data_IF_029675217999
#
_entry.id   IF_029675217999
#
_cell.length_a   1.000
_cell.length_b   1.000
_cell.length_c   1.000
_cell.angle_alpha   90.00
_cell.angle_beta   90.00
_cell.angle_gamma   90.00
#
_symmetry.space_group_name_H-M   'P 1'
#
loop_
_entity.id
_entity.type
_entity.pdbx_description
1 polymer ?
#
# COMPACT_ATOMS: atom_id res chain seq x y z
N UNK A 1 12.30 -14.96 24.41
CA UNK A 1 11.29 -13.61 24.78
C UNK A 1 10.00 -13.65 24.89
N UNK A 2 8.90 -14.10 25.45
CA UNK A 2 7.84 -14.46 25.01
C UNK A 2 6.66 -13.29 24.48
N UNK A 3 7.50 -12.71 23.56
CA UNK A 3 6.57 -11.47 22.99
C UNK A 3 5.15 -12.32 22.30
N UNK A 4 4.33 -11.50 21.56
CA UNK A 4 3.63 -12.13 21.07
C UNK A 4 3.63 -12.10 19.85
N UNK A 5 3.77 -13.26 19.04
CA UNK A 5 4.53 -12.95 17.88
C UNK A 5 3.80 -12.27 16.66
N UNK A 6 2.79 -12.10 17.25
CA UNK A 6 1.41 -11.27 16.33
C UNK A 6 1.75 -9.69 16.65
N UNK A 7 2.61 -8.81 17.47
CA UNK A 7 2.39 -7.71 18.59
C UNK A 7 2.75 -6.66 17.13
N UNK A 8 4.04 -7.01 15.88
CA UNK A 8 3.83 -5.92 15.21
C UNK A 8 2.49 -6.05 14.73
N UNK A 9 1.87 -6.15 14.08
CA UNK A 9 0.55 -6.38 13.30
C UNK A 9 -0.43 -5.94 14.13
N UNK A 10 -0.40 -5.77 15.39
CA UNK A 10 -1.57 -5.49 16.49
C UNK A 10 -0.94 -3.99 17.12
N UNK A 11 0.36 -3.49 16.85
CA UNK A 11 0.93 -2.09 17.31
C UNK A 11 0.11 -1.29 16.37
N UNK A 12 -0.19 -0.87 15.47
CA UNK A 12 -0.97 -0.13 14.68
C UNK A 12 -2.13 0.47 15.19
N UNK A 13 -3.29 -1.19 15.68
CA UNK A 13 -4.73 -1.03 16.26
C UNK A 13 -4.30 -0.76 17.83
N UNK A 14 -3.13 -0.89 18.36
CA UNK A 14 -3.32 -0.20 19.64
C UNK A 14 -2.86 1.07 20.06
N UNK A 15 -1.82 1.38 19.03
CA UNK A 15 -1.79 3.18 18.80
C UNK A 15 -3.20 3.80 18.32
N UNK A 16 -3.84 3.44 17.64
CA UNK A 16 -4.73 3.90 17.00
C UNK A 16 -5.83 3.93 17.82
N UNK A 17 -6.67 2.93 18.89
CA UNK A 17 -7.44 3.10 20.09
C UNK A 17 -6.45 4.19 20.84
N UNK A 18 -5.40 4.02 21.53
CA UNK A 18 -4.56 5.59 21.81
C UNK A 18 -4.81 6.63 21.65
N UNK A 19 -5.25 6.69 20.23
CA UNK A 19 -5.12 8.21 19.56
C UNK A 19 -4.22 8.72 19.08
N UNK A 20 -3.13 8.14 18.98
CA UNK A 20 -1.55 8.38 18.98
C UNK A 20 -1.46 8.59 17.50
N UNK A 21 -1.01 8.94 16.65
CA UNK A 21 -0.37 9.40 14.91
C UNK A 21 0.42 8.67 15.11
N UNK A 22 0.09 7.60 14.07
CA UNK A 22 1.52 6.41 13.57
C UNK A 22 1.07 6.27 11.54
N UNK A 23 2.63 5.76 11.42
CA UNK A 23 2.65 5.35 9.83
C UNK A 23 2.84 4.23 9.88
N UNK A 24 2.50 3.51 9.28
CA UNK A 24 2.99 2.36 8.75
C UNK A 24 4.31 2.14 8.01
N UNK A 25 5.32 1.66 7.72
CA UNK A 25 6.67 1.83 7.24
C UNK A 25 7.10 0.28 7.66
N UNK A 26 7.87 -0.31 6.21
CA UNK A 26 9.09 -1.29 6.12
C UNK A 26 10.62 -1.19 6.40
N UNK A 27 10.50 -1.14 7.16
CA UNK A 27 12.34 -0.65 7.77
C UNK A 27 13.14 -1.14 6.92
N UNK A 28 13.18 -1.98 6.10
CA UNK A 28 15.07 -3.00 5.55
C UNK A 28 14.70 -3.14 4.32
N UNK A 29 13.78 -2.68 3.39
CA UNK A 29 14.18 -3.24 2.06
C UNK A 29 14.14 -2.60 0.77
N UNK A 30 14.40 -1.91 0.08
CA UNK A 30 13.54 -1.41 -0.98
C UNK A 30 12.76 -1.99 -1.73
N UNK A 31 13.23 -2.97 -2.01
CA UNK A 31 12.35 -4.57 -2.80
C UNK A 31 10.88 -4.79 -2.22
N UNK A 32 10.75 -4.64 -0.52
CA UNK A 32 9.55 -5.21 -0.06
C UNK A 32 8.98 -3.78 0.14
N UNK A 33 9.00 -2.61 -0.43
CA UNK A 33 8.02 -1.22 -0.21
C UNK A 33 6.72 -1.57 -0.91
N UNK A 34 6.66 -2.78 -1.79
CA UNK A 34 5.61 -2.84 -2.87
C UNK A 34 4.61 -3.59 -2.03
N UNK A 35 5.28 -4.32 -0.84
CA UNK A 35 4.26 -4.94 -0.27
C UNK A 35 3.60 -4.06 1.01
N UNK A 36 3.40 -2.94 1.06
CA UNK A 36 3.17 -2.24 2.23
C UNK A 36 2.28 -2.03 2.62
N UNK A 37 1.62 -2.19 1.22
CA UNK A 37 0.00 -2.05 1.11
C UNK A 37 -0.91 -3.52 2.28
N UNK A 38 0.09 -4.64 1.63
CA UNK A 38 -0.58 -5.83 2.46
C UNK A 38 -0.14 -5.87 3.40
N UNK A 39 1.33 -5.32 3.76
CA UNK A 39 1.31 -5.34 5.54
C UNK A 39 -0.04 -4.17 6.34
N UNK A 40 -0.12 -3.05 6.00
CA UNK A 40 -1.76 -2.35 6.43
C UNK A 40 -2.56 -3.39 6.41
N UNK A 41 -2.90 -3.87 5.37
CA UNK A 41 -3.92 -5.00 5.13
C UNK A 41 -3.83 -6.03 6.14
N UNK A 42 -2.74 -6.50 6.82
CA UNK A 42 -2.90 -7.63 7.68
C UNK A 42 -3.01 -6.81 8.88
N UNK A 43 -2.66 -5.67 8.99
CA UNK A 43 -2.89 -4.78 10.53
C UNK A 43 -4.87 -5.16 10.40
N UNK A 44 -5.73 -4.58 9.51
CA UNK A 44 -6.61 -4.83 9.27
C UNK A 44 -7.66 -5.54 9.85
N UNK A 45 -6.77 -6.99 9.55
CA UNK A 45 -7.19 -8.56 10.08
C UNK A 45 -6.78 -8.38 12.01
N UNK A 46 -6.46 -7.68 12.38
CA UNK A 46 -5.64 -7.29 13.69
C UNK A 46 -6.24 -5.95 14.82
N UNK A 47 -7.64 -5.97 14.06
CA UNK A 47 -8.40 -5.12 14.48
C UNK A 47 -8.60 -3.72 14.33
N UNK A 48 -7.90 -3.18 12.73
CA UNK A 48 -8.23 -1.95 12.09
C UNK A 48 -9.12 -1.39 11.25
N UNK A 49 -9.82 -1.33 11.07
CA UNK A 49 -10.91 -0.62 9.88
C UNK A 49 -9.75 -0.83 8.46
N UNK A 50 -10.19 -0.79 7.35
CA UNK A 50 -9.67 -0.48 6.66
C UNK A 50 -9.18 0.72 5.69
N UNK A 51 -10.10 1.59 6.41
CA UNK A 51 -9.87 2.97 6.13
C UNK A 51 -8.57 3.59 7.24
N UNK A 52 -8.99 3.23 8.43
CA UNK A 52 -7.81 3.42 9.27
C UNK A 52 -6.55 3.09 8.45
N UNK A 53 -6.51 1.54 7.86
CA UNK A 53 -5.23 0.96 7.16
C UNK A 53 -4.79 1.97 6.19
N UNK A 54 -5.45 2.25 5.40
CA UNK A 54 -5.56 2.95 3.95
C UNK A 54 -4.83 4.78 4.31
N UNK A 55 -5.56 5.22 5.33
CA UNK A 55 -4.80 6.56 6.25
C UNK A 55 -3.78 6.30 6.88
N UNK A 56 -3.12 5.28 7.40
CA UNK A 56 -1.95 5.31 7.88
C UNK A 56 -0.86 4.87 6.94
N UNK A 57 -1.15 4.30 5.76
CA UNK A 57 0.09 4.50 4.76
C UNK A 57 -0.31 5.82 3.58
N UNK A 58 -0.97 6.56 3.73
CA UNK A 58 -1.87 7.64 3.19
C UNK A 58 -1.77 9.17 3.78
N UNK A 59 -2.79 9.83 4.46
CA UNK A 59 -2.51 10.87 4.75
C UNK A 59 -1.95 11.13 5.99
N UNK A 60 -1.71 10.11 6.95
CA UNK A 60 -0.88 10.03 8.25
C UNK A 60 0.17 10.68 8.03
N UNK A 61 1.09 9.41 6.87
CA UNK A 61 1.97 10.02 6.78
C UNK A 61 2.67 11.22 5.67
N UNK A 62 1.80 11.63 5.58
CA UNK A 62 1.75 13.39 5.12
C UNK A 62 1.56 14.35 5.59
N UNK A 63 0.67 14.25 6.93
CA UNK A 63 0.47 14.74 7.75
C UNK A 63 1.97 14.94 8.76
N UNK A 64 2.14 14.22 9.34
CA UNK A 64 3.86 13.40 9.83
C UNK A 64 4.73 14.38 9.12
N UNK A 65 5.18 14.02 7.77
CA UNK A 65 5.98 15.02 6.97
C UNK A 65 5.69 16.73 6.74
N UNK A 66 4.52 17.13 7.07
CA UNK A 66 3.84 18.19 6.79
C UNK A 66 3.82 18.59 5.29
N UNK A 67 3.69 17.56 4.34
CA UNK A 67 3.08 17.89 3.23
C UNK A 67 1.42 17.24 2.55
N UNK A 68 0.78 17.38 4.04
CA UNK A 68 -1.20 17.23 3.79
C UNK A 68 -1.60 18.04 2.82
N UNK A 69 -0.73 19.38 2.76
CA UNK A 69 -1.49 20.04 1.74
C UNK A 69 -1.29 19.47 -0.07
N UNK A 70 -0.33 19.23 -0.24
CA UNK A 70 0.50 18.46 -1.15
C UNK A 70 -0.21 17.25 -1.78
N UNK A 71 -0.30 16.41 -1.20
CA UNK A 71 -0.38 14.86 -1.18
C UNK A 71 -1.22 14.33 0.33
N UNK A 72 -1.79 12.83 -0.34
CA UNK A 72 -2.15 12.43 0.58
C UNK A 72 -3.58 12.07 1.00
N UNK A 73 -3.95 12.62 -0.04
CA UNK A 73 -5.69 12.55 0.02
C UNK A 73 -5.86 13.03 -1.45
N UNK A 74 -7.22 12.45 -1.82
CA UNK A 74 -8.28 12.97 -2.96
C UNK A 74 -9.00 13.88 -2.98
N UNK A 75 -8.07 15.25 -3.20
CA UNK A 75 -8.78 16.67 -2.50
C UNK A 75 -8.57 17.81 -4.05
N UNK A 76 -9.21 18.46 -4.16
CA UNK A 76 -9.14 19.48 -5.24
C UNK A 76 -8.16 20.40 -4.90
N UNK A 77 -7.03 20.92 -5.83
CA UNK A 77 -6.02 21.88 -5.32
C UNK A 77 -4.47 20.73 -5.11
N UNK A 78 -4.76 19.85 -4.60
CA UNK A 78 -3.62 18.74 -4.13
C UNK A 78 -2.45 17.98 -5.49
N UNK A 79 -1.55 17.68 -5.45
CA UNK A 79 -1.39 17.11 -6.59
C UNK A 79 -2.05 15.90 -6.90
N UNK A 80 -2.11 15.09 -8.32
CA UNK A 80 -2.58 14.32 -8.89
C UNK A 80 -1.63 13.06 -8.81
N UNK A 81 -1.73 12.71 -7.75
CA UNK A 81 -0.56 11.23 -7.30
C UNK A 81 -1.69 10.02 -6.31
N UNK A 82 -2.30 9.23 -7.96
CA UNK A 82 -3.18 8.53 -7.90
C UNK A 82 -2.71 6.92 -8.00
N UNK A 83 -3.06 5.91 -7.50
CA UNK A 83 -3.48 4.73 -8.23
C UNK A 83 -4.44 4.05 -8.51
N UNK A 84 -5.04 3.46 -9.93
CA UNK A 84 -5.89 2.68 -9.96
C UNK A 84 -5.55 0.93 -9.90
N UNK A 85 -6.30 0.46 -8.93
CA UNK A 85 -6.70 -0.95 -9.02
C UNK A 85 -8.01 -1.37 -8.74
N UNK A 86 -7.28 -2.62 -9.87
CA UNK A 86 -8.58 -3.58 -9.69
C UNK A 86 -9.10 -4.30 -8.22
N UNK A 87 -9.98 -4.62 -7.65
CA UNK A 87 -9.81 -4.90 -5.96
C UNK A 87 -9.39 -4.76 -5.26
N UNK A 88 -9.00 -4.77 -4.20
CA UNK A 88 -8.89 -4.29 -3.06
C UNK A 88 -7.52 -4.08 -2.76
N UNK A 89 -7.08 -2.92 -2.74
CA UNK A 89 -5.11 -2.87 -2.85
C UNK A 89 -4.35 -3.15 -1.53
N UNK A 90 -5.52 -3.04 -0.58
CA UNK A 90 -4.98 -4.04 1.15
C UNK A 90 -4.71 -5.18 1.34
N UNK A 91 -5.58 -6.09 0.32
CA UNK A 91 -5.52 -7.52 -0.38
C UNK A 91 -4.85 -7.96 -0.70
N UNK A 92 -3.86 -9.35 -1.16
CA UNK A 92 -2.82 -9.51 -1.33
C UNK A 92 -3.37 -10.64 -2.83
N UNK A 93 -4.52 -10.84 -2.68
CA UNK A 93 -5.32 -12.18 -3.88
C UNK A 93 -5.88 -11.02 -4.97
N UNK A 94 -6.68 -9.94 -4.66
CA UNK A 94 -7.53 -9.18 -5.38
C UNK A 94 -7.06 -7.77 -5.60
N UNK A 95 -5.34 -7.67 -5.30
CA UNK A 95 -4.75 -6.13 -5.75
C UNK A 95 -4.28 -6.43 -6.87
N UNK A 96 -5.17 -5.69 -7.80
CA UNK A 96 -4.26 -5.88 -9.39
C UNK A 96 -3.96 -4.18 -9.98
N UNK A 97 -2.75 -3.68 -9.61
CA UNK A 97 -2.55 -2.28 -9.92
C UNK A 97 -2.54 -2.16 -11.52
N UNK A 98 -3.65 -1.68 -12.10
CA UNK A 98 -4.27 -1.11 -13.62
C UNK A 98 -2.98 0.06 -14.28
N UNK A 99 -2.99 1.07 -13.14
CA UNK A 99 -2.73 2.40 -13.73
C UNK A 99 -1.96 2.86 -12.51
N UNK A 100 -0.86 3.80 -12.53
CA UNK A 100 -0.36 5.01 -11.68
C UNK A 100 0.11 5.92 -11.92
N UNK A 101 -0.82 7.21 -11.54
CA UNK A 101 -0.23 8.44 -11.76
C UNK A 101 0.57 9.01 -10.63
N UNK A 102 1.82 9.82 -11.18
CA UNK A 102 2.45 10.77 -9.91
C UNK A 102 2.64 12.19 -10.44
N UNK A 103 1.54 12.80 -9.48
CA UNK A 103 1.98 14.35 -10.22
C UNK A 103 1.13 14.72 -11.37
N UNK A 104 0.06 14.07 -11.85
CA UNK A 104 -0.46 13.64 -12.68
C UNK A 104 -0.03 13.66 -14.15
N UNK A 105 1.10 12.79 -14.27
CA UNK A 105 2.16 11.67 -14.83
C UNK A 105 1.59 10.58 -14.91
N UNK A 106 1.26 9.74 -15.73
CA UNK A 106 0.91 8.36 -16.05
C UNK A 106 2.66 7.71 -16.14
N UNK A 107 2.83 7.02 -15.26
CA UNK A 107 3.69 6.33 -14.99
C UNK A 107 3.54 5.01 -15.64
N UNK A 108 4.67 4.32 -16.59
CA UNK A 108 4.42 2.87 -16.84
C UNK A 108 4.98 1.76 -15.73
N UNK A 109 3.78 1.17 -15.22
CA UNK A 109 3.92 -0.10 -14.03
C UNK A 109 4.66 -1.61 -14.84
N UNK A 110 4.87 -1.77 -16.33
CA UNK A 110 5.61 -2.89 -16.72
C UNK A 110 7.54 -2.53 -16.06
N UNK A 111 7.80 -4.05 -15.69
CA UNK A 111 8.89 -4.12 -15.80
C UNK A 111 9.56 -5.30 -15.79
N UNK A 112 10.48 -6.00 -15.62
CA UNK A 112 11.44 -6.99 -16.08
C UNK A 112 10.68 -8.23 -15.31
N UNK A 113 10.30 -8.34 -14.43
CA UNK A 113 8.93 -9.13 -13.82
C UNK A 113 7.76 -9.65 -14.68
N UNK A 114 7.02 -8.60 -14.88
CA UNK A 114 6.44 -8.33 -15.78
C UNK A 114 6.31 -8.88 -17.20
N UNK A 115 7.47 -8.80 -17.43
CA UNK A 115 8.39 -9.13 -18.79
C UNK A 115 8.45 -10.49 -18.87
N UNK A 116 9.01 -11.09 -18.06
CA UNK A 116 9.29 -12.51 -17.48
C UNK A 116 7.92 -13.81 -17.35
N UNK A 117 6.95 -12.56 -16.73
CA UNK A 117 5.76 -13.45 -16.81
C UNK A 117 4.91 -13.22 -18.04
N UNK A 118 5.12 -12.53 -18.75
CA UNK A 118 4.40 -12.53 -20.25
C UNK A 118 5.03 -13.43 -21.04
N UNK A 119 6.27 -13.53 -21.05
CA UNK A 119 7.14 -14.41 -21.78
C UNK A 119 6.56 -15.83 -21.61
N UNK A 120 6.90 -16.38 -20.30
CA UNK A 120 7.12 -17.66 -19.78
C UNK A 120 5.25 -18.00 -19.78
N UNK A 121 4.67 -17.02 -19.52
CA UNK A 121 2.58 -17.31 -19.69
C UNK A 121 2.82 -17.63 -21.32
N UNK A 122 2.89 -16.84 -22.23
CA UNK A 122 2.79 -17.13 -23.54
C UNK A 122 3.33 -18.79 -24.00
N UNK A 123 4.81 -18.91 -23.41
CA UNK A 123 5.49 -20.17 -23.72
C UNK A 123 4.94 -21.33 -22.78
N UNK A 124 3.74 -20.93 -21.85
CA UNK A 124 3.38 -22.38 -21.39
C UNK A 124 2.02 -22.26 -21.59
N UNK A 125 1.15 -21.25 -22.96
CA UNK A 125 -0.40 -21.49 -22.40
C UNK A 125 -0.92 -20.64 -22.14
N UNK A 126 -0.42 -20.06 -20.75
CA UNK A 126 -0.92 -19.72 -19.40
C UNK A 126 -1.80 -18.46 -19.76
N UNK A 127 -3.01 -18.38 -19.31
CA UNK A 127 -3.73 -16.94 -19.45
C UNK A 127 -3.24 -15.83 -18.71
N UNK A 128 -2.79 -14.63 -19.30
CA UNK A 128 -2.60 -13.86 -18.28
C UNK A 128 -3.39 -12.85 -17.69
N UNK A 129 -3.56 -13.14 -16.63
CA UNK A 129 -4.44 -12.09 -16.08
C UNK A 129 -3.60 -10.60 -15.69
#
# INVERSE_FOLDING_TARGET
TDADIKMPYKLPSILQNAGIEYAISLSFSHWNMRNLPFTAGTAVANGLTKEQALQSITLTPAKILRIDNMTGSLESGKEATLLICEGDILDMETSIVERAFIKGREIEIKNWQYENYEKYSTKYGIEIK
#
